data_IF_165468038713
#
_entry.id   IF_165468038713
#
_cell.length_a   1.000
_cell.length_b   1.000
_cell.length_c   1.000
_cell.angle_alpha   90.00
_cell.angle_beta   90.00
_cell.angle_gamma   90.00
#
_symmetry.space_group_name_H-M   'P 1'
#
loop_
_entity.id
_entity.type
_entity.pdbx_description
1 polymer ?
#
# COMPACT_ATOMS: atom_id res chain seq x y z
N UNK A 1 -1.66 -13.73 -17.56
CA UNK A 1 -1.49 -14.23 -16.02
C UNK A 1 -1.51 -12.60 -15.51
N UNK A 2 -2.37 -11.91 -14.43
CA UNK A 2 -1.77 -10.36 -13.96
C UNK A 2 -0.71 -10.98 -12.53
N UNK A 3 -0.26 -10.43 -12.23
CA UNK A 3 0.78 -10.63 -10.94
C UNK A 3 -0.59 -10.30 -10.01
N UNK A 4 -0.82 -11.32 -8.69
CA UNK A 4 -1.66 -10.90 -7.71
C UNK A 4 -0.66 -11.00 -6.74
N UNK A 5 0.24 -11.64 -6.36
CA UNK A 5 0.97 -11.65 -5.07
C UNK A 5 1.74 -10.56 -4.94
N UNK A 6 2.40 -10.02 -3.82
CA UNK A 6 3.34 -8.94 -3.66
C UNK A 6 4.23 -9.00 -3.01
N UNK A 7 5.61 -8.62 -2.96
CA UNK A 7 6.38 -8.60 -1.37
C UNK A 7 7.11 -9.90 -1.22
N UNK A 8 8.36 -10.00 -0.78
CA UNK A 8 8.85 -11.18 -1.25
C UNK A 8 8.26 -12.50 -0.47
N UNK A 9 7.37 -11.77 1.07
CA UNK A 9 6.77 -13.17 1.84
C UNK A 9 5.20 -13.16 1.07
N UNK A 10 4.74 -12.54 0.40
CA UNK A 10 3.39 -12.58 -0.32
C UNK A 10 2.66 -11.60 0.98
N UNK A 11 3.51 -10.16 0.97
CA UNK A 11 2.77 -9.21 2.64
C UNK A 11 1.03 -8.43 1.45
N UNK A 12 1.20 -8.54 0.32
CA UNK A 12 -0.47 -8.40 -0.35
C UNK A 12 -0.70 -9.41 -1.26
N UNK A 13 -1.51 -10.11 -1.29
CA UNK A 13 -2.68 -11.09 -2.08
C UNK A 13 -4.05 -10.30 -2.40
N UNK A 14 -4.12 -10.24 -3.98
CA UNK A 14 -5.05 -10.20 -4.47
C UNK A 14 -5.43 -11.64 -4.46
N UNK A 15 -6.96 -11.70 -4.52
CA UNK A 15 -7.88 -12.76 -4.72
C UNK A 15 -8.38 -13.26 -6.25
N UNK A 16 -8.12 -11.73 -6.86
CA UNK A 16 -8.77 -11.72 -8.55
C UNK A 16 -8.21 -10.72 -9.38
N UNK A 17 -8.10 -10.61 -10.54
CA UNK A 17 -7.35 -9.78 -11.09
C UNK A 17 -8.87 -8.12 -11.00
N UNK A 18 -10.30 -8.49 -10.94
CA UNK A 18 -11.03 -7.81 -10.38
C UNK A 18 -10.78 -6.93 -8.89
N UNK A 19 -10.33 -7.66 -8.64
CA UNK A 19 -9.73 -7.31 -6.62
C UNK A 19 -8.67 -6.36 -6.89
N UNK A 20 -7.46 -7.25 -7.83
CA UNK A 20 -6.29 -5.68 -8.27
C UNK A 20 -6.42 -4.64 -9.05
N UNK A 21 -7.60 -4.88 -9.90
CA UNK A 21 -8.22 -3.26 -10.50
C UNK A 21 -8.38 -2.40 -9.79
N UNK A 22 -9.74 -2.58 -9.05
CA UNK A 22 -9.97 -1.90 -8.06
C UNK A 22 -9.09 -1.50 -6.99
N UNK A 23 -8.19 -1.91 -6.10
CA UNK A 23 -7.44 -1.67 -4.98
C UNK A 23 -6.09 -0.88 -6.01
N UNK A 24 -5.92 -1.24 -7.36
CA UNK A 24 -5.06 -0.02 -7.84
C UNK A 24 -5.73 1.18 -8.47
N UNK A 25 -7.02 0.80 -8.73
CA UNK A 25 -7.85 2.20 -9.23
C UNK A 25 -8.18 3.64 -7.63
N UNK A 26 -8.31 2.87 -6.65
CA UNK A 26 -8.30 3.50 -5.65
C UNK A 26 -7.13 4.20 -5.14
N UNK A 27 -5.92 3.30 -5.30
CA UNK A 27 -4.79 3.78 -4.58
C UNK A 27 -4.00 4.57 -5.75
N UNK A 28 -4.39 5.22 -6.96
CA UNK A 28 -4.09 5.64 -7.78
C UNK A 28 -4.47 7.40 -8.14
N UNK A 29 -5.96 7.07 -7.63
CA UNK A 29 -6.81 8.33 -7.38
C UNK A 29 -7.38 8.80 -6.07
N UNK A 30 -6.54 7.92 -4.96
CA UNK A 30 -7.36 8.62 -3.56
C UNK A 30 -6.50 9.54 -3.17
N UNK A 31 -6.90 11.01 -2.83
CA UNK A 31 -6.21 11.39 -2.06
C UNK A 31 -5.88 11.44 -0.35
N UNK A 32 -6.49 10.25 0.31
CA UNK A 32 -6.22 9.54 1.27
C UNK A 32 -5.34 9.21 1.46
N UNK A 33 -4.63 8.86 0.17
CA UNK A 33 -3.51 7.53 0.19
C UNK A 33 -2.16 8.29 -0.03
N UNK A 34 -0.85 7.95 1.02
CA UNK A 34 0.18 8.80 0.49
C UNK A 34 1.56 8.09 0.67
N UNK A 35 2.19 7.87 -0.46
CA UNK A 35 3.11 6.98 -0.69
C UNK A 35 4.40 7.34 0.10
N UNK A 36 4.91 7.13 0.83
CA UNK A 36 6.08 7.89 1.46
C UNK A 36 7.94 6.54 1.45
N UNK A 37 8.77 7.11 1.44
CA UNK A 37 9.85 6.31 1.94
C UNK A 37 9.86 7.09 4.05
N UNK A 38 9.72 5.93 4.27
CA UNK A 38 10.44 6.18 5.88
C UNK A 38 11.68 5.72 5.83
N UNK A 39 12.30 7.39 7.03
CA UNK A 39 13.78 6.85 7.03
C UNK A 39 13.82 6.02 8.36
N UNK A 40 13.53 4.96 8.91
CA UNK A 40 13.37 4.38 9.89
C UNK A 40 14.87 3.95 10.23
N UNK A 41 15.65 3.74 9.54
CA UNK A 41 17.13 3.54 10.03
C UNK A 41 18.02 4.61 10.94
N UNK A 42 16.98 6.41 10.90
CA UNK A 42 17.20 7.08 12.09
C UNK A 42 16.70 6.53 13.04
N UNK A 43 16.13 5.83 13.28
CA UNK A 43 15.61 4.74 14.96
C UNK A 43 15.84 3.55 14.48
N UNK A 44 17.18 3.15 14.42
CA UNK A 44 17.88 1.67 14.56
C UNK A 44 17.22 0.71 13.55
N UNK A 45 16.65 0.75 12.36
CA UNK A 45 15.95 -0.21 11.76
C UNK A 45 17.07 -0.20 10.54
N UNK A 46 16.93 -1.39 9.83
CA UNK A 46 18.81 -1.84 8.94
C UNK A 46 18.50 -0.44 7.92
N UNK A 47 17.12 -0.07 7.06
CA UNK A 47 17.17 0.17 5.96
C UNK A 47 16.15 1.47 5.80
N UNK A 48 15.93 2.27 5.09
CA UNK A 48 14.72 2.95 4.95
C UNK A 48 13.53 1.88 4.34
N UNK A 49 12.13 2.24 4.67
CA UNK A 49 11.40 1.68 3.87
C UNK A 49 10.22 2.22 3.34
N UNK A 50 9.51 1.82 1.98
CA UNK A 50 8.56 2.28 0.88
C UNK A 50 7.31 2.06 1.77
N UNK A 51 6.44 2.68 2.07
CA UNK A 51 5.55 2.89 3.31
C UNK A 51 4.10 3.16 2.16
N UNK A 52 2.76 2.77 1.99
CA UNK A 52 1.40 3.30 1.33
C UNK A 52 0.69 3.20 2.98
N UNK A 53 0.69 4.47 3.14
CA UNK A 53 -0.32 5.00 4.15
C UNK A 53 -1.67 5.62 3.64
N UNK A 54 -3.11 5.09 4.70
CA UNK A 54 -4.50 5.31 4.31
C UNK A 54 -4.49 6.66 5.62
N UNK A 55 -5.41 7.47 5.62
CA UNK A 55 -5.65 8.65 6.04
C UNK A 55 -7.12 8.38 6.96
N UNK A 56 -7.85 7.44 5.94
CA UNK A 56 -9.28 7.11 5.99
C UNK A 56 -9.58 5.88 5.60
N UNK A 57 -10.87 5.40 5.91
CA UNK A 57 -11.17 3.88 5.79
C UNK A 57 -12.19 4.37 4.95
N UNK A 58 -12.56 4.97 4.83
CA UNK A 58 -13.70 5.94 3.80
C UNK A 58 -13.41 4.87 2.29
N UNK A 59 -14.44 4.13 1.97
CA UNK A 59 -14.41 3.52 0.59
C UNK A 59 -12.75 2.94 -0.21
N UNK A 60 -11.58 2.24 1.12
CA UNK A 60 -11.05 1.64 1.24
C UNK A 60 -11.56 -0.22 0.56
N UNK A 61 -11.15 -0.13 -0.83
CA UNK A 61 -11.17 -1.67 -1.13
C UNK A 61 -10.94 -2.79 -0.48
N UNK A 62 -11.86 -3.80 0.27
CA UNK A 62 -11.91 -4.96 0.97
C UNK A 62 -10.39 -5.81 0.91
N UNK A 63 -9.48 -5.54 -0.44
CA UNK A 63 -8.18 -6.67 -1.06
C UNK A 63 -7.37 -5.48 -0.08
N UNK A 64 -7.35 -4.27 0.31
CA UNK A 64 -6.26 -3.28 1.03
C UNK A 64 -6.55 -3.69 2.12
N UNK A 65 -7.69 -3.68 2.79
CA UNK A 65 -7.95 -3.83 4.55
C UNK A 65 -7.39 -4.82 4.54
N UNK A 66 -7.66 -6.44 3.89
CA UNK A 66 -7.02 -7.87 4.45
C UNK A 66 -5.23 -7.61 4.37
N UNK A 67 -4.74 -6.43 3.61
CA UNK A 67 -3.35 -6.66 3.58
C UNK A 67 -2.50 -5.55 4.19
N UNK A 68 -3.47 -4.53 4.51
CA UNK A 68 -3.21 -3.44 5.36
C UNK A 68 -2.86 -3.81 6.57
N UNK A 69 -1.57 -2.94 7.38
CA UNK A 69 -1.16 -3.40 8.83
C UNK A 69 -1.72 -2.35 9.27
N UNK A 70 -1.58 -2.26 11.12
CA UNK A 70 -2.10 -0.72 11.71
C UNK A 70 -1.18 0.20 11.76
N UNK A 71 -1.72 1.46 11.62
CA UNK A 71 -1.57 2.54 11.53
C UNK A 71 -0.80 3.35 13.00
N UNK A 72 -0.20 4.29 12.74
CA UNK A 72 0.18 4.94 14.13
C UNK A 72 -0.56 6.82 13.71
N UNK A 73 -0.70 7.31 15.13
CA UNK A 73 -1.13 8.42 15.09
C UNK A 73 -1.35 9.69 13.72
N UNK A 74 -2.65 9.88 13.50
CA UNK A 74 -2.95 9.96 12.59
C UNK A 74 -2.98 9.44 11.12
N UNK A 75 -2.10 8.32 11.11
CA UNK A 75 -2.46 7.21 9.88
C UNK A 75 -3.71 5.93 10.57
N UNK A 76 -4.26 5.77 9.93
CA UNK A 76 -5.26 4.36 10.19
C UNK A 76 -4.50 3.00 9.79
N UNK A 77 -4.28 2.95 9.00
CA UNK A 77 -3.45 2.18 8.55
C UNK A 77 -1.90 2.06 7.04
N UNK A 78 -1.17 0.99 6.96
CA UNK A 78 -0.14 0.78 6.63
C UNK A 78 0.22 -0.21 5.35
N UNK A 79 0.07 -0.30 4.54
CA UNK A 79 1.17 -1.61 3.66
C UNK A 79 2.58 -1.45 3.35
N UNK A 80 2.92 -2.39 3.30
CA UNK A 80 4.67 -2.85 3.91
C UNK A 80 4.67 -3.61 2.44
N UNK A 81 4.81 -2.75 1.71
CA UNK A 81 4.90 -3.61 0.22
C UNK A 81 5.85 -2.80 -1.00
N UNK A 82 7.07 -3.03 -0.52
CA UNK A 82 7.91 -1.94 -1.47
C UNK A 82 7.67 -2.11 -3.38
N UNK A 83 7.15 -3.65 -3.37
CA UNK A 83 7.42 -4.15 -4.76
C UNK A 83 6.03 -3.28 -5.70
N UNK A 84 4.58 -2.87 -4.11
CA UNK A 84 3.17 -2.94 -4.83
C UNK A 84 3.83 -1.22 -4.62
N UNK A 85 4.41 -0.86 -4.02
CA UNK A 85 4.56 0.77 -4.08
C UNK A 85 5.34 1.38 -5.47
N UNK A 86 6.54 0.71 -5.49
CA UNK A 86 6.98 0.74 -6.93
C UNK A 86 5.99 0.76 -8.26
N UNK A 87 5.22 -0.25 -8.11
CA UNK A 87 4.22 -0.47 -9.60
C UNK A 87 3.08 0.65 -9.59
N UNK A 88 2.99 0.72 -8.32
CA UNK A 88 1.43 2.16 -7.89
C UNK A 88 1.81 3.68 -8.14
N UNK A 89 3.36 3.64 -7.70
CA UNK A 89 3.15 5.15 -7.38
C UNK A 89 3.43 6.19 -8.85
N UNK A 90 4.49 5.53 -9.66
CA UNK A 90 4.37 6.25 -11.08
C UNK A 90 3.08 6.30 -11.87
N UNK A 91 1.81 5.81 -11.59
CA UNK A 91 0.59 5.57 -12.01
C UNK A 91 -0.37 6.78 -11.83
N UNK A 92 -0.45 7.10 -10.14
CA UNK A 92 -0.39 8.21 -9.29
C UNK A 92 -1.07 9.15 -10.28
N UNK A 93 -2.52 9.80 -10.32
CA UNK A 93 -3.08 11.16 -10.59
C UNK A 93 -3.54 12.08 -10.13
N UNK A 94 -2.95 11.95 -8.59
CA UNK A 94 -3.42 13.03 -7.73
C UNK A 94 -2.64 14.27 -7.36
#
# INVERSE_FOLDING_TARGET
MTKLVYGKNGQVEFLSEAEKREAFDYLISSPDVEFLVEQNQEQGAWAPEKRIHFHSEIGVPAALVRNWTAGRSGIVARINCAELYDEVLPLREV
#
